data_IF_571766451837
#
_entry.id   IF_571766451837
#
_cell.length_a   1.000
_cell.length_b   1.000
_cell.length_c   1.000
_cell.angle_alpha   90.00
_cell.angle_beta   90.00
_cell.angle_gamma   90.00
#
_symmetry.space_group_name_H-M   'P 1'
#
loop_
_entity.id
_entity.type
_entity.pdbx_description
1 polymer ?
#
# COMPACT_ATOMS: atom_id res chain seq x y z
N UNK A 1 -52.65 -30.04 -10.08
CA UNK A 1 -52.02 -28.82 -9.99
C UNK A 1 -51.05 -29.18 -8.54
N UNK A 2 -50.40 -30.24 -9.15
CA UNK A 2 -49.04 -29.96 -7.72
C UNK A 2 -47.57 -30.53 -8.56
N UNK A 3 -47.36 -30.19 -9.79
CA UNK A 3 -46.16 -30.72 -10.23
C UNK A 3 -45.16 -30.00 -10.34
N UNK A 4 -44.90 -28.85 -9.72
CA UNK A 4 -43.97 -27.29 -9.88
C UNK A 4 -43.48 -27.49 -8.26
N UNK A 5 -44.26 -27.73 -7.19
CA UNK A 5 -43.97 -27.86 -5.60
C UNK A 5 -43.06 -29.16 -5.52
N UNK A 6 -43.10 -30.36 -5.94
CA UNK A 6 -42.70 -31.59 -5.73
C UNK A 6 -41.46 -31.76 -6.82
N UNK A 7 -41.36 -30.82 -7.98
CA UNK A 7 -39.67 -30.56 -8.80
C UNK A 7 -38.98 -29.89 -8.29
N UNK A 8 -39.44 -28.95 -7.31
CA UNK A 8 -38.46 -27.90 -6.37
C UNK A 8 -37.57 -29.01 -5.32
N UNK A 9 -38.77 -29.59 -4.35
CA UNK A 9 -38.27 -30.18 -3.32
C UNK A 9 -36.92 -31.56 -3.95
N UNK A 10 -37.55 -32.26 -5.20
CA UNK A 10 -36.55 -33.22 -5.87
C UNK A 10 -35.26 -32.56 -6.25
N UNK A 11 -35.02 -31.35 -6.78
CA UNK A 11 -34.01 -30.57 -7.56
C UNK A 11 -33.34 -30.11 -5.92
N UNK A 12 -34.11 -29.60 -5.08
CA UNK A 12 -32.85 -29.75 -3.83
C UNK A 12 -32.50 -31.11 -2.65
N UNK A 13 -33.08 -31.93 -2.70
CA UNK A 13 -33.04 -33.21 -2.38
C UNK A 13 -31.86 -33.83 -3.10
N UNK A 14 -31.74 -33.54 -4.04
CA UNK A 14 -30.53 -34.20 -5.30
C UNK A 14 -29.45 -33.56 -5.16
N UNK A 15 -29.27 -31.85 -4.79
CA UNK A 15 -28.06 -31.00 -4.79
C UNK A 15 -28.08 -30.57 -2.97
N UNK A 16 -28.51 -31.09 -2.32
CA UNK A 16 -28.43 -30.99 -1.11
C UNK A 16 -26.79 -31.07 -0.15
N UNK A 17 -26.26 -32.82 -0.66
CA UNK A 17 -24.98 -33.49 -0.75
C UNK A 17 -23.97 -33.10 -1.78
N UNK A 18 -24.42 -32.14 -2.65
CA UNK A 18 -23.57 -31.52 -3.73
C UNK A 18 -22.53 -30.59 -2.92
N UNK A 19 -22.26 -30.81 -1.42
CA UNK A 19 -21.22 -29.62 -0.97
C UNK A 19 -19.88 -29.57 -1.80
N UNK A 20 -19.22 -29.10 -2.72
CA UNK A 20 -18.38 -28.93 -3.31
C UNK A 20 -17.31 -28.94 -2.23
N UNK A 21 -16.29 -30.08 -2.57
CA UNK A 21 -14.91 -30.34 -1.44
C UNK A 21 -14.26 -28.82 -1.09
N UNK A 22 -14.22 -28.26 0.02
CA UNK A 22 -13.57 -26.64 0.07
C UNK A 22 -12.20 -27.26 -0.36
N UNK A 23 -11.42 -28.17 -0.43
CA UNK A 23 -10.27 -28.37 -0.47
C UNK A 23 -10.26 -28.47 -2.38
N UNK A 24 -11.40 -29.25 -2.55
CA UNK A 24 -10.70 -29.16 -4.52
C UNK A 24 -11.35 -27.10 -4.87
N UNK A 25 -12.24 -27.14 -4.08
CA UNK A 25 -12.34 -25.17 -4.64
C UNK A 25 -11.32 -24.51 -4.25
N UNK A 26 -10.70 -24.76 -2.77
CA UNK A 26 -9.49 -23.79 -2.81
C UNK A 26 -8.19 -24.35 -3.60
N UNK A 27 -8.29 -25.54 -4.23
CA UNK A 27 -7.21 -25.65 -5.42
C UNK A 27 -7.13 -25.30 -6.87
N UNK A 28 -9.06 -25.54 -6.75
CA UNK A 28 -9.32 -24.67 -8.25
C UNK A 28 -9.00 -23.08 -7.96
N UNK A 29 -9.37 -22.35 -7.04
CA UNK A 29 -8.98 -20.99 -7.03
C UNK A 29 -7.70 -20.54 -6.96
N UNK A 30 -6.55 -21.41 -6.31
CA UNK A 30 -4.74 -21.12 -6.01
C UNK A 30 -4.20 -21.46 -7.76
N UNK A 31 -4.88 -22.56 -8.41
CA UNK A 31 -4.94 -22.98 -9.59
C UNK A 31 -5.12 -21.56 -10.84
N UNK A 32 -5.97 -21.25 -10.77
CA UNK A 32 -6.73 -19.78 -11.29
C UNK A 32 -5.95 -18.70 -11.01
N UNK A 33 -5.53 -18.38 -9.58
CA UNK A 33 -4.73 -17.08 -9.44
C UNK A 33 -3.03 -17.07 -9.77
N UNK A 34 -2.84 -18.27 -9.65
CA UNK A 34 -1.37 -18.87 -10.16
C UNK A 34 -1.63 -18.54 -11.68
N UNK A 35 -2.31 -19.59 -12.55
CA UNK A 35 -2.30 -18.78 -13.84
C UNK A 35 -2.62 -17.64 -13.99
N UNK A 36 -3.29 -16.75 -13.27
CA UNK A 36 -3.43 -15.40 -13.80
C UNK A 36 -1.84 -14.52 -13.40
N UNK A 37 -1.51 -14.77 -12.44
CA UNK A 37 0.40 -14.78 -11.66
C UNK A 37 1.30 -15.17 -13.29
N UNK A 38 0.87 -15.42 -13.52
CA UNK A 38 1.89 -16.40 -14.43
C UNK A 38 1.91 -15.72 -16.43
N UNK A 39 0.68 -15.18 -16.35
CA UNK A 39 -0.08 -14.13 -17.58
C UNK A 39 0.90 -12.89 -17.54
N UNK A 40 0.28 -12.10 -16.40
CA UNK A 40 1.15 -10.99 -16.20
C UNK A 40 2.93 -11.11 -15.95
N UNK A 41 3.02 -11.61 -16.22
CA UNK A 41 4.79 -12.13 -15.92
C UNK A 41 5.34 -12.09 -17.13
N UNK A 42 4.27 -13.20 -17.87
CA UNK A 42 5.02 -13.35 -19.29
C UNK A 42 4.92 -11.92 -20.51
N UNK A 43 3.70 -11.42 -20.16
CA UNK A 43 3.34 -9.67 -20.79
C UNK A 43 4.46 -8.81 -20.34
N UNK A 44 5.58 -8.74 -19.37
CA UNK A 44 6.69 -7.37 -19.25
C UNK A 44 7.97 -8.27 -19.91
N UNK A 45 8.11 -9.74 -20.46
CA UNK A 45 9.57 -10.19 -21.01
C UNK A 45 9.00 -10.37 -22.42
N UNK A 46 8.33 -9.57 -23.10
CA UNK A 46 8.30 -9.92 -24.97
C UNK A 46 7.64 -8.49 -25.22
N UNK A 47 7.98 -7.45 -24.73
CA UNK A 47 7.31 -5.81 -25.81
C UNK A 47 8.68 -4.83 -25.70
N UNK A 48 9.94 -4.96 -25.67
CA UNK A 48 10.95 -4.24 -25.41
C UNK A 48 12.03 -4.78 -26.49
N UNK A 49 11.91 -4.79 -27.79
CA UNK A 49 12.52 -4.28 -29.13
C UNK A 49 11.89 -3.73 -30.65
N UNK A 50 11.69 -2.83 -30.54
CA UNK A 50 11.15 -1.68 -32.10
C UNK A 50 11.16 -0.40 -31.84
N UNK A 51 12.02 -0.12 -32.67
CA UNK A 51 11.77 1.48 -33.17
C UNK A 51 12.26 2.90 -32.19
N UNK A 52 13.22 3.36 -32.40
CA UNK A 52 13.50 3.90 -33.64
C UNK A 52 14.71 4.47 -33.88
N UNK A 53 15.83 4.22 -34.68
CA UNK A 53 16.74 4.87 -35.45
C UNK A 53 16.18 5.27 -36.43
N UNK A 54 16.58 7.21 -36.84
CA UNK A 54 16.75 7.65 -38.18
C UNK A 54 15.49 8.83 -37.53
N UNK A 55 15.93 9.94 -37.84
CA UNK A 55 15.83 11.02 -38.59
C UNK A 55 16.45 12.41 -38.07
N UNK A 56 17.77 12.76 -38.68
CA UNK A 56 18.44 13.93 -38.64
C UNK A 56 17.53 14.70 -39.34
N UNK A 57 16.80 15.40 -38.92
CA UNK A 57 16.41 16.83 -39.53
C UNK A 57 17.24 18.22 -39.60
N UNK A 58 17.51 18.78 -40.58
CA UNK A 58 18.74 19.23 -41.27
C UNK A 58 18.38 20.44 -40.60
N UNK A 59 19.14 21.80 -39.88
CA UNK A 59 18.97 23.52 -40.01
C UNK A 59 20.31 23.94 -40.58
N UNK A 60 20.56 24.76 -41.53
CA UNK A 60 21.08 25.21 -42.78
C UNK A 60 21.97 26.13 -42.02
N UNK A 61 23.51 26.22 -41.88
CA UNK A 61 24.36 27.18 -42.85
C UNK A 61 23.47 29.14 -41.58
N UNK A 62 24.83 29.33 -41.27
CA UNK A 62 25.76 30.49 -42.16
C UNK A 62 27.22 31.27 -40.97
N UNK A 63 28.33 31.65 -41.93
CA UNK A 63 29.95 31.64 -40.71
C UNK A 63 29.96 33.16 -41.70
N UNK A 64 30.03 33.76 -40.33
CA UNK A 64 31.02 35.32 -40.50
C UNK A 64 31.91 35.45 -39.44
N UNK A 65 33.18 35.48 -39.12
CA UNK A 65 33.97 36.70 -39.72
C UNK A 65 34.68 37.25 -39.01
N UNK A 66 35.62 37.25 -37.90
CA UNK A 66 36.78 37.99 -37.08
C UNK A 66 36.69 39.87 -37.31
N UNK A 67 37.68 40.56 -36.26
CA UNK A 67 38.65 40.59 -35.54
C UNK A 67 38.96 41.66 -34.42
N UNK A 68 40.28 41.07 -33.66
CA UNK A 68 41.02 42.25 -32.63
C UNK A 68 41.03 42.08 -31.30
N UNK A 69 41.71 42.63 -30.25
CA UNK A 69 43.24 42.34 -30.18
C UNK A 69 44.20 42.05 -29.31
N UNK A 70 45.07 42.66 -29.40
CA UNK A 70 46.59 41.66 -28.40
C UNK A 70 46.58 42.35 -26.93
N UNK A 71 47.33 41.66 -26.17
CA UNK A 71 48.44 41.70 -24.82
C UNK A 71 48.97 40.56 -24.45
N UNK A 72 49.89 40.39 -24.72
CA UNK A 72 51.17 39.97 -23.86
C UNK A 72 51.40 40.13 -22.58
N UNK A 73 52.45 38.99 -22.36
CA UNK A 73 54.04 39.53 -21.04
C UNK A 73 53.47 38.28 -20.13
N UNK A 74 54.04 37.31 -19.73
CA UNK A 74 55.16 37.02 -18.74
C UNK A 74 55.08 36.48 -17.49
N UNK A 75 55.35 34.82 -18.17
CA UNK A 75 56.32 34.35 -16.97
C UNK A 75 55.77 33.82 -15.78
N UNK A 76 56.77 32.56 -15.45
CA UNK A 76 56.11 31.49 -15.01
C UNK A 76 56.47 31.45 -13.53
N UNK A 77 55.97 30.75 -12.12
CA UNK A 77 56.71 29.97 -11.47
C UNK A 77 55.70 28.68 -10.47
N UNK A 78 56.82 27.69 -10.90
CA UNK A 78 55.91 26.42 -10.55
C UNK A 78 54.92 26.17 -9.09
N UNK A 79 54.51 24.98 -9.04
CA UNK A 79 54.15 24.43 -7.64
C UNK A 79 52.40 23.68 -7.96
N UNK A 80 52.36 22.99 -7.30
CA UNK A 80 51.13 21.85 -6.60
C UNK A 80 49.64 22.31 -8.15
N UNK A 81 49.48 20.98 -8.26
CA UNK A 81 48.45 20.30 -8.56
C UNK A 81 47.39 20.12 -7.81
N UNK A 82 45.75 20.64 -7.82
CA UNK A 82 44.91 20.38 -6.86
C UNK A 82 44.01 19.27 -7.83
N UNK A 83 43.57 18.20 -7.22
CA UNK A 83 43.02 16.89 -7.82
C UNK A 83 41.75 17.45 -8.66
N UNK A 84 41.22 17.14 -9.76
CA UNK A 84 40.22 17.27 -10.37
C UNK A 84 39.50 16.05 -9.60
N UNK A 85 38.12 16.39 -9.04
CA UNK A 85 36.90 15.35 -8.76
C UNK A 85 36.71 14.98 -9.91
N UNK A 86 36.62 13.20 -9.56
CA UNK A 86 36.24 12.70 -10.70
C UNK A 86 34.53 12.39 -10.46
N UNK A 87 33.98 12.64 -11.72
CA UNK A 87 32.54 12.87 -12.09
C UNK A 87 32.10 11.39 -11.20
N UNK A 88 31.78 11.46 -10.19
CA UNK A 88 31.33 9.93 -9.68
C UNK A 88 29.96 9.56 -10.19
N UNK A 89 29.77 8.61 -11.16
CA UNK A 89 28.72 7.94 -11.55
C UNK A 89 27.40 8.39 -10.30
N UNK A 90 25.87 8.93 -10.77
CA UNK A 90 25.14 9.09 -9.97
C UNK A 90 24.43 7.53 -10.01
N UNK A 91 24.11 7.08 -8.57
CA UNK A 91 23.57 6.12 -8.31
C UNK A 91 22.68 6.57 -9.04
N UNK A 92 21.37 5.72 -9.43
CA UNK A 92 20.59 5.29 -8.73
C UNK A 92 20.06 5.26 -8.00
N UNK A 93 18.60 5.90 -7.75
CA UNK A 93 18.33 5.99 -5.97
C UNK A 93 17.81 4.20 -5.60
N UNK A 94 18.79 3.18 -5.34
CA UNK A 94 18.34 2.36 -4.80
C UNK A 94 16.77 2.12 -4.20
N UNK A 95 15.67 1.47 -4.51
CA UNK A 95 15.05 1.07 -3.51
C UNK A 95 15.03 0.32 -2.53
N UNK A 96 15.53 0.79 -1.41
CA UNK A 96 15.27 0.70 0.16
C UNK A 96 14.16 0.38 0.41
N UNK A 97 13.54 -0.81 0.84
CA UNK A 97 12.04 -0.43 1.24
C UNK A 97 12.18 -0.69 3.15
N UNK A 98 12.71 0.55 3.45
CA UNK A 98 12.93 1.10 4.62
C UNK A 98 11.32 1.44 5.20
N UNK A 99 11.04 0.91 6.52
CA UNK A 99 9.90 1.30 7.44
C UNK A 99 8.69 1.46 6.88
N UNK A 100 7.55 1.27 7.82
CA UNK A 100 6.19 1.33 7.79
C UNK A 100 5.88 2.13 7.26
N UNK A 101 4.78 2.54 6.12
CA UNK A 101 4.47 3.69 5.42
C UNK A 101 3.90 4.88 6.42
N UNK A 102 3.85 4.62 8.09
CA UNK A 102 3.65 5.66 8.81
C UNK A 102 4.02 6.66 8.57
N UNK A 103 5.40 6.98 8.56
CA UNK A 103 6.55 8.29 8.56
C UNK A 103 5.60 9.05 7.14
N UNK A 104 5.40 8.36 5.78
CA UNK A 104 5.00 8.84 4.54
C UNK A 104 3.65 8.92 4.66
N UNK A 105 2.57 8.73 5.82
CA UNK A 105 1.25 8.85 5.76
C UNK A 105 1.20 9.74 6.76
N UNK A 106 2.16 10.27 8.17
CA UNK A 106 1.77 11.26 8.39
C UNK A 106 2.35 12.57 7.85
N UNK A 107 3.70 12.50 7.04
CA UNK A 107 4.05 13.36 6.12
C UNK A 107 3.00 13.87 5.58
N UNK A 108 2.02 12.90 4.92
CA UNK A 108 0.84 13.51 3.72
C UNK A 108 -0.30 13.73 4.76
N UNK A 109 -0.71 14.09 5.51
CA UNK A 109 -1.57 14.34 6.62
C UNK A 109 -1.11 16.00 6.76
N UNK A 110 0.12 16.01 7.50
CA UNK A 110 0.57 16.75 8.01
C UNK A 110 0.57 17.82 6.77
N UNK A 111 1.01 17.95 5.50
CA UNK A 111 0.88 18.34 4.33
C UNK A 111 -0.59 18.66 4.03
N UNK A 112 -1.72 18.30 4.79
CA UNK A 112 -3.12 19.00 4.78
C UNK A 112 -3.36 17.88 3.55
N UNK A 113 -3.29 17.22 3.10
CA UNK A 113 -4.17 16.31 1.75
C UNK A 113 -4.54 15.22 2.48
N UNK A 114 -5.61 14.82 1.85
CA UNK A 114 -7.00 14.07 2.40
C UNK A 114 -7.57 12.76 1.48
N UNK A 115 -8.27 12.17 1.60
CA UNK A 115 -8.81 10.75 0.93
C UNK A 115 -8.80 11.42 -0.46
N UNK A 116 -9.89 12.36 -1.09
CA UNK A 116 -10.06 12.55 -2.17
C UNK A 116 -8.67 13.43 -3.36
N UNK A 117 -8.14 13.97 -2.36
CA UNK A 117 -6.66 14.18 -3.02
C UNK A 117 -5.68 12.92 -3.46
N UNK A 118 -5.78 11.46 -2.44
CA UNK A 118 -5.09 10.30 -2.49
C UNK A 118 -5.74 9.90 -3.88
N UNK A 119 -6.92 9.99 -4.13
CA UNK A 119 -7.81 9.96 -5.38
C UNK A 119 -7.20 10.10 -6.57
N UNK A 120 -7.37 11.88 -6.20
CA UNK A 120 -6.60 12.37 -7.63
C UNK A 120 -4.81 12.17 -7.38
N UNK A 121 -4.32 12.41 -6.88
CA UNK A 121 -2.76 11.71 -7.17
C UNK A 121 -3.01 10.39 -7.91
N UNK A 122 -4.11 9.01 -7.42
CA UNK A 122 -3.92 7.88 -7.63
C UNK A 122 -4.40 8.40 -9.62
N UNK A 123 -5.41 9.16 -9.74
CA UNK A 123 -5.51 8.88 -11.03
C UNK A 123 -4.36 9.50 -12.32
N UNK A 124 -3.67 10.39 -11.47
CA UNK A 124 -2.56 11.29 -11.95
C UNK A 124 -1.40 10.37 -12.42
N UNK A 125 -1.05 9.78 -11.95
CA UNK A 125 -0.19 8.82 -11.11
C UNK A 125 -0.30 7.52 -12.19
N UNK A 126 -1.34 7.39 -12.52
CA UNK A 126 -1.42 6.22 -13.25
C UNK A 126 -1.82 4.65 -12.52
N UNK A 127 -1.88 5.11 -10.47
CA UNK A 127 -1.79 4.25 -9.63
C UNK A 127 -3.41 3.89 -9.67
N UNK A 128 -3.93 2.27 -8.89
CA UNK A 128 -4.50 1.82 -8.87
C UNK A 128 -5.40 2.27 -7.21
N UNK A 129 -6.77 2.93 -8.09
CA UNK A 129 -7.39 3.54 -6.55
C UNK A 129 -7.99 2.45 -5.47
N UNK A 130 -7.44 1.15 -5.80
CA UNK A 130 -7.85 -0.58 -4.80
C UNK A 130 -6.87 0.41 -3.83
N UNK A 131 -5.61 0.65 -4.15
CA UNK A 131 -4.56 0.91 -3.36
C UNK A 131 -4.23 2.14 -3.00
N UNK A 132 -5.02 2.96 -2.32
CA UNK A 132 -4.79 4.46 -1.80
C UNK A 132 -3.94 4.39 -0.78
N UNK A 133 -3.51 3.17 -0.13
CA UNK A 133 -2.50 3.02 1.01
C UNK A 133 -0.93 3.63 0.14
N UNK A 134 -0.52 2.57 -1.18
CA UNK A 134 0.19 3.10 -1.81
C UNK A 134 0.82 4.54 -2.05
N UNK A 135 -0.78 5.20 -2.70
CA UNK A 135 -0.77 6.40 -3.13
C UNK A 135 -0.34 7.57 -2.13
N UNK A 136 -0.81 7.03 -1.17
CA UNK A 136 -0.41 8.03 0.03
C UNK A 136 1.04 7.94 0.66
N UNK A 137 1.64 6.70 0.66
CA UNK A 137 3.27 6.45 0.66
C UNK A 137 3.72 7.16 0.10
N UNK A 138 3.81 6.96 -1.27
CA UNK A 138 4.29 7.72 -2.39
C UNK A 138 4.05 9.27 -2.70
N UNK A 139 2.99 9.72 -2.04
CA UNK A 139 2.84 10.96 -2.04
C UNK A 139 3.78 11.99 -0.91
N UNK A 140 3.64 10.99 0.57
CA UNK A 140 4.42 11.24 1.47
C UNK A 140 5.83 11.25 1.50
N UNK A 141 5.88 10.06 1.01
CA UNK A 141 7.81 9.82 0.21
C UNK A 141 7.88 11.14 -0.39
N UNK A 142 7.50 11.81 -1.57
CA UNK A 142 7.57 12.82 -2.23
C UNK A 142 7.83 14.11 -1.42
N UNK A 143 6.91 14.08 -0.20
CA UNK A 143 6.49 15.34 0.54
C UNK A 143 7.83 15.37 1.38
N UNK A 144 8.32 14.26 1.77
CA UNK A 144 9.60 13.98 3.06
C UNK A 144 10.93 14.24 2.21
N UNK A 145 10.92 14.10 0.60
CA UNK A 145 11.97 14.67 -0.01
C UNK A 145 11.64 15.74 -0.53
N UNK A 146 11.30 17.21 0.11
CA UNK A 146 10.87 18.29 -0.55
C UNK A 146 10.27 18.75 -1.83
N UNK A 147 9.66 17.48 -2.34
CA UNK A 147 9.19 17.46 -3.36
C UNK A 147 7.67 18.15 -3.38
N UNK A 148 7.40 18.89 -4.32
CA UNK A 148 6.08 19.47 -4.21
C UNK A 148 4.94 18.28 -4.79
N UNK A 149 3.88 18.16 -4.38
CA UNK A 149 2.85 17.16 -5.40
C UNK A 149 2.00 18.00 -6.19
N UNK A 150 1.48 17.44 -7.12
CA UNK A 150 1.36 18.28 -8.41
C UNK A 150 0.06 19.57 -8.45
N UNK A 151 -0.79 19.06 -7.33
CA UNK A 151 -1.51 20.15 -7.07
C UNK A 151 -1.57 20.37 -5.47
N UNK A 152 -2.03 21.31 -5.21
CA UNK A 152 -2.05 22.07 -3.27
C UNK A 152 -2.95 20.97 -2.82
N UNK A 153 -2.20 20.86 -1.55
CA UNK A 153 -3.75 20.09 -0.51
C UNK A 153 -5.06 20.83 -0.79
N UNK A 154 -6.15 20.20 -1.21
CA UNK A 154 -7.53 21.03 -1.56
C UNK A 154 -7.90 20.83 0.12
N UNK A 155 -8.03 21.98 0.60
CA UNK A 155 -7.87 22.84 2.56
C UNK A 155 -9.41 23.08 2.42
N UNK A 156 -10.25 20.91 2.30
CA UNK A 156 -11.38 20.90 3.85
C UNK A 156 -10.62 21.80 4.65
N UNK A 157 -12.01 21.74 6.07
CA UNK A 157 -11.13 22.99 7.01
C UNK A 157 -9.86 21.80 7.34
N UNK A 158 -9.61 22.59 8.00
CA UNK A 158 -8.20 21.58 8.85
C UNK A 158 -8.37 20.43 9.83
N UNK A 159 -7.75 19.58 9.09
CA UNK A 159 -8.38 18.11 10.03
C UNK A 159 -9.49 17.38 10.97
N UNK A 160 -10.71 18.20 11.06
CA UNK A 160 -11.52 17.65 11.38
C UNK A 160 -12.28 16.48 10.58
N UNK A 161 -11.45 15.39 10.57
CA UNK A 161 -12.43 13.93 10.66
C UNK A 161 -13.99 14.20 11.09
N UNK A 162 -14.53 14.39 9.62
CA UNK A 162 -16.13 14.65 10.21
C UNK A 162 -17.02 13.76 11.38
N UNK A 163 -17.56 14.06 12.00
CA UNK A 163 -18.11 13.79 13.47
C UNK A 163 -18.96 12.15 13.02
N UNK A 164 -19.14 11.85 12.31
CA UNK A 164 -19.21 10.64 11.27
C UNK A 164 -18.05 10.00 11.20
N UNK A 165 -16.95 9.88 10.67
CA UNK A 165 -16.05 9.72 10.64
C UNK A 165 -15.32 8.88 12.17
N UNK A 166 -14.97 10.22 12.79
CA UNK A 166 -14.96 9.92 14.14
C UNK A 166 -15.56 8.73 14.95
N UNK A 167 -16.89 8.67 14.33
CA UNK A 167 -18.11 7.97 15.44
C UNK A 167 -17.63 6.81 15.22
N UNK A 168 -17.79 6.55 13.74
CA UNK A 168 -17.55 5.15 13.45
C UNK A 168 -15.93 4.19 13.54
N UNK A 169 -14.89 5.23 13.85
CA UNK A 169 -14.06 5.19 14.49
C UNK A 169 -13.46 4.74 15.89
N UNK A 170 -14.40 5.62 16.80
CA UNK A 170 -14.79 5.45 18.01
C UNK A 170 -15.75 4.18 18.47
N UNK A 171 -16.45 3.83 17.48
CA UNK A 171 -17.33 2.93 17.66
C UNK A 171 -16.32 1.32 17.34
N UNK A 172 -15.14 1.59 16.96
CA UNK A 172 -14.31 0.42 16.81
C UNK A 172 -14.27 -0.10 15.22
N UNK A 173 -14.85 0.33 14.65
CA UNK A 173 -14.65 -0.30 13.25
C UNK A 173 -13.35 0.79 12.39
N UNK A 174 -13.07 -0.79 11.76
CA UNK A 174 -11.94 -0.20 11.08
C UNK A 174 -11.80 0.01 9.37
N UNK A 175 -10.53 0.09 8.61
CA UNK A 175 -10.75 0.53 7.19
C UNK A 175 -11.34 -0.60 6.59
N UNK A 176 -11.21 -1.82 7.05
CA UNK A 176 -11.41 -3.30 6.10
C UNK A 176 -12.88 -3.27 6.47
N UNK A 177 -13.48 -3.38 7.61
CA UNK A 177 -14.75 -2.84 8.12
C UNK A 177 -15.25 -1.96 6.89
N UNK A 178 -14.87 -1.07 6.99
CA UNK A 178 -15.51 0.17 6.14
C UNK A 178 -15.41 -0.64 4.45
N UNK A 179 -14.49 -1.34 3.86
CA UNK A 179 -14.19 -1.76 2.75
C UNK A 179 -15.74 -2.83 2.58
N UNK A 180 -15.73 -3.43 3.82
CA UNK A 180 -16.97 -4.94 3.82
C UNK A 180 -18.50 -3.68 3.45
N UNK A 181 -18.87 -2.66 4.27
CA UNK A 181 -19.80 -2.04 4.20
C UNK A 181 -20.46 -1.45 2.91
N UNK A 182 -18.78 -1.50 2.52
CA UNK A 182 -19.50 -0.38 1.29
C UNK A 182 -19.88 -1.18 -0.03
N UNK A 183 -18.97 -2.49 0.25
CA UNK A 183 -19.16 -3.43 -0.78
C UNK A 183 -21.20 -4.06 -0.36
N UNK A 184 -21.17 -4.24 0.84
CA UNK A 184 -22.40 -4.46 1.18
C UNK A 184 -24.20 -3.60 0.99
N UNK A 185 -23.64 -2.08 1.22
CA UNK A 185 -23.93 -0.99 0.33
C UNK A 185 -24.06 -0.74 -0.78
N UNK A 186 -23.70 -1.16 -1.63
CA UNK A 186 -23.03 -0.80 -3.30
C UNK A 186 -22.58 0.62 -3.05
N UNK A 187 -21.78 1.13 -2.22
CA UNK A 187 -21.20 2.50 -2.19
C UNK A 187 -19.83 2.29 -2.97
N UNK A 188 -19.79 3.38 -3.60
CA UNK A 188 -18.04 3.89 -4.80
C UNK A 188 -17.15 3.74 -3.71
N UNK A 189 -17.34 4.03 -2.50
CA UNK A 189 -15.58 4.17 -1.76
C UNK A 189 -15.79 3.79 -0.65
N UNK A 190 -14.83 3.22 0.26
CA UNK A 190 -14.72 3.09 2.00
C UNK A 190 -14.81 4.16 2.60
N UNK A 191 -14.35 5.71 1.89
CA UNK A 191 -14.93 6.64 3.12
C UNK A 191 -16.30 7.06 2.85
N UNK A 192 -16.88 6.61 2.12
CA UNK A 192 -18.44 6.97 1.47
C UNK A 192 -19.36 5.84 2.89
N UNK A 193 -18.75 4.59 2.96
CA UNK A 193 -18.97 3.79 3.56
C UNK A 193 -18.99 3.93 5.44
N UNK A 194 -17.79 4.40 5.54
CA UNK A 194 -17.39 5.11 7.26
C UNK A 194 -18.49 6.43 7.42
N UNK A 195 -18.54 7.17 6.48
CA UNK A 195 -19.88 8.84 6.73
C UNK A 195 -20.79 7.81 6.63
N UNK A 196 -21.42 7.04 5.96
CA UNK A 196 -23.19 6.69 6.51
C UNK A 196 -23.09 5.67 7.07
N UNK A 197 -21.89 4.74 7.83
CA UNK A 197 -22.13 4.05 9.14
C UNK A 197 -21.69 5.01 10.64
N UNK A 198 -20.97 6.11 10.06
CA UNK A 198 -20.89 7.32 11.09
C UNK A 198 -22.58 7.66 11.57
N UNK A 199 -22.86 8.18 10.45
CA UNK A 199 -24.11 8.33 10.77
C UNK A 199 -25.39 7.78 11.38
N UNK A 200 -25.31 6.53 10.77
CA UNK A 200 -26.17 5.60 11.43
C UNK A 200 -25.91 5.38 12.99
N UNK A 201 -24.67 5.14 13.36
CA UNK A 201 -23.95 5.08 15.10
C UNK A 201 -24.29 6.05 15.54
N UNK A 202 -24.53 7.16 15.16
CA UNK A 202 -24.53 8.87 15.57
C UNK A 202 -26.09 8.53 15.84
N UNK A 203 -27.32 8.10 14.85
CA UNK A 203 -28.66 7.72 15.01
C UNK A 203 -28.91 6.67 15.87
N UNK A 204 -28.19 5.97 17.14
CA UNK A 204 -28.16 4.56 17.59
C UNK A 204 -28.34 3.78 16.90
N UNK A 205 -28.22 3.96 15.47
CA UNK A 205 -28.71 2.56 14.49
C UNK A 205 -27.18 1.07 14.60
N UNK A 206 -27.57 0.12 14.80
CA UNK A 206 -26.48 -0.90 14.50
C UNK A 206 -26.03 -1.10 13.15
N UNK A 207 -24.85 -1.59 13.04
CA UNK A 207 -24.43 -1.85 11.77
C UNK A 207 -24.61 -3.48 11.39
N UNK A 208 -24.37 -3.58 9.99
CA UNK A 208 -24.79 -4.87 10.13
C UNK A 208 -23.90 -5.86 9.59
N UNK A 209 -22.40 -5.46 10.16
CA UNK A 209 -21.68 -6.37 10.64
C UNK A 209 -21.22 -5.94 11.91
N UNK A 210 -20.03 -6.20 12.22
CA UNK A 210 -19.36 -6.31 13.67
C UNK A 210 -18.40 -5.75 13.82
N UNK A 211 -17.82 -4.82 14.17
CA UNK A 211 -16.09 -3.86 14.05
C UNK A 211 -15.53 -5.04 14.38
N UNK A 212 -14.32 -5.51 13.43
CA UNK A 212 -13.36 -6.37 13.72
C UNK A 212 -12.80 -6.49 14.90
N UNK A 213 -12.38 -5.61 15.15
CA UNK A 213 -11.27 -4.89 16.99
C UNK A 213 -12.70 -5.85 17.93
N UNK A 214 -14.13 -5.81 17.74
CA UNK A 214 -15.10 -6.18 18.21
C UNK A 214 -15.26 -7.57 18.43
N UNK A 215 -14.40 -8.48 17.49
CA UNK A 215 -14.30 -10.19 17.37
C UNK A 215 -13.82 -10.71 18.10
N UNK A 216 -14.03 -11.83 18.59
CA UNK A 216 -13.27 -12.60 19.50
C UNK A 216 -12.33 -12.64 19.14
N UNK A 217 -11.97 -13.11 17.83
CA UNK A 217 -10.65 -13.48 16.80
C UNK A 217 -9.85 -12.29 17.05
N UNK A 218 -10.21 -11.06 16.97
CA UNK A 218 -9.06 -9.99 17.23
C UNK A 218 -8.62 -9.39 18.33
N UNK A 219 -9.43 -9.39 18.90
CA UNK A 219 -9.67 -9.27 20.66
C UNK A 219 -7.92 -10.52 21.05
N UNK A 220 -8.63 -11.63 21.11
CA UNK A 220 -7.23 -12.53 20.86
C UNK A 220 -6.43 -12.09 20.22
N UNK A 221 -6.21 -11.87 18.98
CA UNK A 221 -4.95 -11.36 18.20
C UNK A 221 -4.25 -10.58 18.64
N UNK A 222 -4.43 -9.43 19.26
CA UNK A 222 -4.24 -7.89 20.60
C UNK A 222 -3.43 -8.52 21.57
N UNK A 223 -4.56 -9.51 22.35
CA UNK A 223 -3.58 -9.85 23.47
C UNK A 223 -2.41 -10.80 23.33
N UNK A 224 -2.61 -11.84 22.32
CA UNK A 224 -1.45 -12.49 21.45
C UNK A 224 -0.14 -11.56 21.45
N UNK A 225 -0.35 -10.13 20.63
CA UNK A 225 0.61 -9.38 19.96
C UNK A 225 1.28 -8.56 21.56
N UNK A 226 0.25 -8.37 22.45
CA UNK A 226 0.80 -7.46 23.51
C UNK A 226 1.68 -8.50 24.85
N UNK A 227 1.45 -9.78 24.45
CA UNK A 227 2.05 -10.80 25.50
C UNK A 227 3.37 -10.77 25.18
N UNK A 228 3.77 -10.46 23.77
CA UNK A 228 4.76 -10.54 22.72
C UNK A 228 5.82 -8.92 23.62
N UNK A 229 4.83 -8.10 23.15
CA UNK A 229 5.36 -6.55 23.49
C UNK A 229 5.91 -6.69 25.02
N UNK A 230 4.85 -7.27 25.89
CA UNK A 230 5.20 -7.59 27.41
C UNK A 230 6.19 -8.02 27.98
N UNK A 231 6.49 -9.40 27.35
CA UNK A 231 7.87 -9.98 27.38
C UNK A 231 8.82 -9.64 27.02
N UNK A 232 8.82 -8.48 26.78
CA UNK A 232 10.48 -7.09 26.31
C UNK A 232 10.30 -7.48 24.98
N UNK A 233 9.85 -8.29 23.81
CA UNK A 233 10.29 -8.48 22.19
C UNK A 233 10.05 -7.07 21.49
N UNK A 234 10.65 -6.66 20.88
CA UNK A 234 10.72 -6.00 19.63
C UNK A 234 10.18 -6.03 18.10
N UNK A 235 10.11 -5.42 17.32
CA UNK A 235 9.55 -5.54 16.23
C UNK A 235 11.19 -6.37 15.19
N UNK A 236 12.08 -6.35 15.50
CA UNK A 236 13.41 -6.72 14.99
C UNK A 236 13.28 -8.55 15.26
N UNK A 237 12.57 -8.42 16.21
CA UNK A 237 12.67 -10.11 16.79
C UNK A 237 11.22 -10.38 16.20
N UNK A 238 10.46 -10.14 16.04
CA UNK A 238 9.39 -10.40 14.83
C UNK A 238 9.35 -10.61 13.31
N UNK A 239 10.92 -9.99 13.40
CA UNK A 239 11.55 -10.18 11.67
C UNK A 239 12.21 -11.72 12.02
N UNK A 240 13.26 -11.26 12.93
CA UNK A 240 13.93 -12.98 13.20
C UNK A 240 13.17 -14.27 13.16
N UNK A 241 11.57 -14.00 13.91
CA UNK A 241 11.28 -15.10 14.28
C UNK A 241 10.02 -15.12 12.61
N UNK A 242 9.57 -14.50 12.13
CA UNK A 242 9.19 -14.49 10.61
C UNK A 242 9.77 -15.71 10.25
N UNK A 243 11.33 -15.08 10.08
CA UNK A 243 12.14 -15.63 8.60
C UNK A 243 12.96 -17.02 9.43
N UNK A 244 12.46 -17.17 10.91
CA UNK A 244 12.70 -18.63 11.87
C UNK A 244 11.98 -19.38 11.11
N UNK A 245 10.59 -19.02 11.52
CA UNK A 245 8.88 -19.99 10.79
C UNK A 245 8.46 -19.96 9.90
N UNK A 246 9.27 -19.23 8.72
CA UNK A 246 8.58 -19.29 7.73
C UNK A 246 6.94 -17.97 7.37
N UNK A 247 7.58 -17.57 7.78
CA UNK A 247 5.72 -16.47 8.09
C UNK A 247 6.17 -15.43 6.72
N UNK A 248 5.04 -14.80 6.46
CA UNK A 248 5.03 -14.06 5.41
C UNK A 248 5.36 -12.71 6.22
N UNK A 249 4.77 -12.47 7.29
CA UNK A 249 4.93 -10.85 7.84
C UNK A 249 5.45 -10.57 9.34
N UNK A 250 6.05 -9.87 9.79
CA UNK A 250 6.63 -9.87 10.88
C UNK A 250 5.14 -9.75 12.00
N UNK A 251 4.12 -8.97 11.61
CA UNK A 251 2.86 -9.20 12.76
C UNK A 251 2.09 -10.44 12.68
N UNK A 252 2.47 -11.64 11.68
CA UNK A 252 2.52 -13.27 11.80
C UNK A 252 2.87 -13.82 12.89
N UNK A 253 4.46 -12.95 12.77
CA UNK A 253 5.21 -13.49 13.93
C UNK A 253 4.93 -13.20 15.23
N UNK A 254 4.80 -11.96 15.39
CA UNK A 254 4.43 -11.70 16.51
C UNK A 254 3.16 -12.19 17.52
N UNK A 255 1.60 -12.20 16.46
CA UNK A 255 0.55 -12.92 16.88
C UNK A 255 1.70 -14.56 17.39
N UNK A 256 1.94 -15.15 16.39
CA UNK A 256 2.14 -16.71 16.62
C UNK A 256 2.87 -16.94 18.14
N UNK A 257 4.39 -15.83 17.96
CA UNK A 257 4.92 -15.58 19.44
C UNK A 257 4.13 -15.48 20.69
N UNK A 258 3.21 -14.33 20.58
CA UNK A 258 2.57 -14.36 21.68
C UNK A 258 1.44 -15.35 22.38
N UNK A 259 1.25 -16.42 21.07
CA UNK A 259 0.26 -16.97 21.25
C UNK A 259 0.85 -18.46 22.22
N UNK A 260 2.37 -18.58 21.91
CA UNK A 260 3.09 -19.07 22.75
C UNK A 260 3.95 -19.14 23.94
N UNK A 261 3.95 -17.70 24.23
CA UNK A 261 3.86 -16.93 25.69
C UNK A 261 2.69 -17.03 26.54
N UNK A 262 1.98 -17.00 25.84
CA UNK A 262 0.40 -17.07 26.72
C UNK A 262 0.14 -18.65 27.07
N UNK A 263 0.89 -19.27 26.52
CA UNK A 263 0.85 -20.65 26.76
C UNK A 263 1.96 -21.18 27.89
N UNK A 264 2.85 -20.27 28.02
CA UNK A 264 4.16 -20.55 28.49
C UNK A 264 5.07 -20.96 27.91
N UNK A 265 5.65 -21.02 26.44
CA UNK A 265 6.43 -21.60 25.89
C UNK A 265 7.45 -20.78 25.87
N UNK A 266 8.59 -20.67 25.90
CA UNK A 266 9.83 -20.34 25.64
C UNK A 266 9.90 -20.13 24.08
N UNK A 267 10.34 -18.46 23.28
CA UNK A 267 10.44 -18.32 21.99
C UNK A 267 11.64 -18.88 22.05
N UNK A 268 12.42 -19.13 20.29
CA UNK A 268 13.51 -19.35 20.22
C UNK A 268 14.81 -18.45 20.34
N UNK A 269 14.22 -17.55 20.64
CA UNK A 269 15.13 -15.97 20.48
C UNK A 269 14.89 -15.53 22.04
N UNK A 270 15.75 -14.64 22.56
CA UNK A 270 15.46 -13.91 23.62
C UNK A 270 15.45 -12.38 23.27
N UNK A 271 14.68 -11.81 23.78
CA UNK A 271 14.33 -10.43 23.77
C UNK A 271 15.53 -9.12 23.74
#
# INVERSE_FOLDING_TARGET
MTDHGDRLREAFESHENQTPDPAAVYAKVVELSAKHRWRRRGATAAGGAALGAGLIAAVVNLPAILPDGPQESSAPIAAAAPATPAVTASVAPSTTPSAEPTAEWDAYFDAGYDYDDALRLARLWNMSTDDIGGVKAEAGRRLLAGQALPFPATPDEPGQVPATVQKFFAAGYGYDDAVKLAKLWHLKTPYDAKVAAGKRLLAGQTLPIKPERESAESKQELLRVEAFDRAGYDYDDAVKLAKLWHLKTPYEAKVAAGKRLLAGQSLPIEP
#
